data_IF_188902356624
#
_entry.id   IF_188902356624
#
_cell.length_a   1.000
_cell.length_b   1.000
_cell.length_c   1.000
_cell.angle_alpha   90.00
_cell.angle_beta   90.00
_cell.angle_gamma   90.00
#
_symmetry.space_group_name_H-M   'P 1'
#
loop_
_entity.id
_entity.type
_entity.pdbx_description
1 polymer ?
#
# COMPACT_ATOMS: atom_id res chain seq x y z
N UNK A 1 -31.08 -29.62 7.00
CA UNK A 1 -31.04 -28.81 6.14
C UNK A 1 -29.90 -27.30 6.96
N UNK A 2 -28.85 -27.29 7.48
CA UNK A 2 -28.70 -26.22 8.90
C UNK A 2 -27.71 -25.53 8.14
N UNK A 3 -28.16 -23.77 7.70
CA UNK A 3 -27.25 -22.74 6.99
C UNK A 3 -26.44 -22.44 7.95
N UNK A 4 -25.18 -22.90 7.91
CA UNK A 4 -23.95 -21.97 8.37
C UNK A 4 -24.04 -21.10 7.77
N UNK A 5 -24.14 -19.66 8.42
CA UNK A 5 -24.03 -18.59 8.71
C UNK A 5 -22.15 -17.72 8.40
N UNK A 6 -21.50 -18.58 7.29
CA UNK A 6 -20.49 -18.02 7.22
C UNK A 6 -20.13 -16.80 7.01
N UNK A 7 -19.97 -16.06 8.26
CA UNK A 7 -20.00 -14.70 8.33
C UNK A 7 -18.37 -14.42 7.30
N UNK A 8 -18.35 -14.30 6.12
CA UNK A 8 -17.55 -13.50 5.32
C UNK A 8 -17.10 -12.67 5.72
N UNK A 9 -15.64 -12.41 5.88
CA UNK A 9 -14.27 -11.23 6.10
C UNK A 9 -15.03 -10.46 5.14
N UNK A 10 -15.14 -9.10 5.66
CA UNK A 10 -15.65 -8.01 4.69
C UNK A 10 -14.64 -7.51 3.90
N UNK A 11 -13.84 -8.11 3.20
CA UNK A 11 -13.32 -8.17 1.93
C UNK A 11 -13.90 -6.70 0.99
N UNK A 12 -14.73 -6.82 0.74
CA UNK A 12 -15.15 -5.80 -0.43
C UNK A 12 -15.49 -4.70 0.57
N UNK A 13 -15.22 -3.93 1.93
CA UNK A 13 -15.18 -3.01 2.45
C UNK A 13 -13.90 -2.46 2.90
N UNK A 14 -13.20 -2.95 2.70
CA UNK A 14 -11.49 -2.69 2.78
C UNK A 14 -11.16 -2.73 1.28
N UNK A 15 -11.78 -3.50 0.44
CA UNK A 15 -11.45 -2.86 -0.89
C UNK A 15 -11.97 -1.16 -1.14
N UNK A 16 -13.29 -1.14 -0.91
CA UNK A 16 -13.72 0.73 -1.11
C UNK A 16 -12.83 1.47 -0.39
N UNK A 17 -12.40 1.22 0.95
CA UNK A 17 -11.29 1.76 1.36
C UNK A 17 -9.94 2.36 1.07
N UNK A 18 -9.87 0.88 0.16
CA UNK A 18 -8.50 1.14 -0.60
C UNK A 18 -8.68 2.25 -1.84
N UNK A 19 -9.83 1.70 -2.58
CA UNK A 19 -9.89 2.71 -3.43
C UNK A 19 -10.14 4.47 -3.34
N UNK A 20 -11.00 4.39 -2.22
CA UNK A 20 -11.23 5.92 -1.31
C UNK A 20 -9.92 6.68 -1.41
N UNK A 21 -8.72 5.96 -0.72
CA UNK A 21 -7.25 6.36 -0.75
C UNK A 21 -6.80 6.61 -1.42
N UNK A 22 -6.86 5.41 -2.89
CA UNK A 22 -6.57 5.78 -4.38
C UNK A 22 -7.13 6.97 -4.88
N UNK A 23 -8.34 7.75 -4.55
CA UNK A 23 -8.77 8.91 -5.52
C UNK A 23 -8.66 10.27 -4.24
N UNK A 24 -8.22 9.69 -3.18
CA UNK A 24 -7.55 10.60 -2.43
C UNK A 24 -5.79 11.12 -2.82
N UNK A 25 -5.09 10.11 -3.27
CA UNK A 25 -3.64 10.22 -3.79
C UNK A 25 -4.00 11.09 -5.05
N UNK A 26 -4.79 10.74 -6.33
CA UNK A 26 -4.75 11.49 -6.83
C UNK A 26 -5.11 12.76 -7.12
N UNK A 27 -6.36 13.02 -6.00
CA UNK A 27 -6.85 14.14 -6.01
C UNK A 27 -5.79 15.16 -5.25
N UNK A 28 -4.59 14.57 -4.20
CA UNK A 28 -3.71 15.29 -3.91
C UNK A 28 -2.10 15.53 -5.11
N UNK A 29 -2.23 15.19 -5.95
CA UNK A 29 -1.82 15.67 -6.90
C UNK A 29 -2.10 16.29 -7.67
N UNK A 30 -3.52 16.57 -8.28
CA UNK A 30 -4.11 17.69 -8.61
C UNK A 30 -4.04 18.82 -7.86
N UNK A 31 -3.75 18.84 -6.82
CA UNK A 31 -3.33 19.86 -5.53
C UNK A 31 -2.14 20.98 -5.91
N UNK A 32 -1.45 20.44 -6.69
CA UNK A 32 -0.45 21.19 -7.34
C UNK A 32 0.64 21.65 -5.98
N UNK A 33 0.71 21.14 -4.98
CA UNK A 33 1.39 21.24 -3.90
C UNK A 33 2.63 21.36 -3.69
N UNK A 34 3.86 21.68 -3.19
CA UNK A 34 5.35 21.60 -2.99
C UNK A 34 5.55 19.95 -3.47
N UNK A 35 6.39 19.80 -3.83
CA UNK A 35 7.00 18.47 -4.43
C UNK A 35 7.69 17.68 -3.57
N UNK A 36 8.35 18.41 -2.23
CA UNK A 36 8.46 17.79 -0.95
C UNK A 36 7.35 17.32 -0.21
N UNK A 37 6.05 18.08 0.02
CA UNK A 37 5.32 18.06 0.97
C UNK A 37 4.11 17.19 -0.16
N UNK A 38 4.01 16.65 -1.42
CA UNK A 38 3.26 15.92 -1.97
C UNK A 38 4.09 14.72 -1.88
N UNK A 39 5.21 14.54 -2.41
CA UNK A 39 6.03 13.23 -2.19
C UNK A 39 5.84 12.41 -0.96
N UNK A 40 6.01 13.53 0.34
CA UNK A 40 5.71 12.87 1.73
C UNK A 40 4.25 12.77 2.43
N UNK A 41 3.31 12.91 2.02
CA UNK A 41 2.31 12.59 1.80
C UNK A 41 1.74 11.40 1.13
N UNK A 42 2.20 11.36 0.08
CA UNK A 42 1.95 9.91 -1.05
C UNK A 42 2.72 8.72 -0.53
N UNK A 43 3.72 9.39 -0.11
CA UNK A 43 4.53 8.18 0.26
C UNK A 43 3.67 7.46 1.58
N UNK A 44 3.54 8.42 2.73
CA UNK A 44 2.33 7.97 3.90
C UNK A 44 1.08 7.09 3.41
N UNK A 45 0.32 7.55 2.60
CA UNK A 45 -0.82 6.94 2.01
C UNK A 45 -0.17 5.81 1.17
N UNK A 46 0.42 5.65 0.57
CA UNK A 46 1.19 4.25 0.44
C UNK A 46 1.60 3.14 1.20
N UNK A 47 2.26 3.37 2.56
CA UNK A 47 2.42 3.09 3.41
C UNK A 47 1.15 2.17 4.28
N UNK A 48 0.25 3.58 4.47
CA UNK A 48 -1.50 2.84 4.73
C UNK A 48 -2.03 2.19 4.25
N UNK A 49 -1.92 2.17 3.18
CA UNK A 49 -2.60 1.22 1.78
C UNK A 49 -1.98 -0.10 1.90
N UNK A 50 -0.85 -0.50 2.40
CA UNK A 50 0.67 -1.44 2.59
C UNK A 50 0.05 -2.25 3.89
N UNK A 51 -0.44 -1.21 4.80
CA UNK A 51 -0.54 -1.90 6.14
C UNK A 51 -2.04 -2.10 6.07
N UNK A 52 -3.03 -1.49 5.21
CA UNK A 52 -4.37 -1.98 5.32
C UNK A 52 -4.62 -3.48 4.88
N UNK A 53 -3.66 -3.65 3.81
CA UNK A 53 -3.90 -4.85 2.72
C UNK A 53 -2.95 -5.61 3.48
N UNK A 54 -1.77 -5.63 4.50
CA UNK A 54 -1.07 -6.85 4.80
C UNK A 54 -2.00 -7.42 5.86
N UNK A 55 -2.77 -6.34 6.62
CA UNK A 55 -3.79 -6.69 7.76
C UNK A 55 -5.08 -7.58 7.61
N UNK A 56 -5.82 -7.21 6.05
CA UNK A 56 -6.85 -7.56 5.82
C UNK A 56 -6.89 -8.81 4.56
N UNK A 57 -6.05 -8.65 3.46
CA UNK A 57 -6.01 -9.11 2.67
C UNK A 57 -4.98 -10.19 2.85
N UNK A 58 -3.71 -10.09 3.44
CA UNK A 58 -2.72 -11.15 3.83
C UNK A 58 -2.96 -12.21 4.63
N UNK A 59 -4.25 -11.98 5.76
CA UNK A 59 -4.63 -13.16 6.88
C UNK A 59 -3.45 -13.69 7.16
N UNK A 60 -3.09 -12.42 7.74
CA UNK A 60 -1.61 -12.68 8.98
C UNK A 60 -1.62 -13.45 10.03
N UNK A 61 -2.80 -14.61 10.14
CA UNK A 61 -3.11 -15.51 11.15
C UNK A 61 -2.63 -16.81 11.01
N UNK A 62 -2.40 -17.34 9.76
CA UNK A 62 -1.91 -18.67 9.09
C UNK A 62 -0.12 -18.90 8.91
N UNK A 63 0.33 -18.18 8.42
CA UNK A 63 2.25 -18.00 8.73
C UNK A 63 2.45 -16.56 8.25
N UNK A 64 2.50 -15.62 9.33
CA UNK A 64 3.20 -14.14 8.95
C UNK A 64 4.18 -14.06 8.55
N UNK A 65 5.34 -15.08 8.50
CA UNK A 65 6.63 -15.22 7.87
C UNK A 65 7.01 -15.09 6.05
N UNK A 66 6.29 -16.16 5.67
CA UNK A 66 6.43 -16.26 4.51
C UNK A 66 5.79 -15.23 3.90
N UNK A 67 4.72 -15.16 3.93
CA UNK A 67 3.86 -13.88 3.28
C UNK A 67 4.46 -12.66 3.46
N UNK A 68 5.36 -11.94 4.71
CA UNK A 68 5.78 -11.11 4.88
C UNK A 68 7.53 -11.11 4.24
N UNK A 69 8.17 -12.28 3.96
CA UNK A 69 8.80 -12.73 2.93
C UNK A 69 8.66 -12.01 1.20
N UNK A 70 7.38 -12.77 1.04
CA UNK A 70 6.95 -12.15 -0.63
C UNK A 70 6.12 -10.72 -0.76
N UNK A 71 5.64 -10.53 0.65
CA UNK A 71 5.41 -9.03 0.61
C UNK A 71 6.67 -7.86 0.21
N UNK A 72 7.65 -8.46 1.25
CA UNK A 72 9.36 -7.65 1.42
C UNK A 72 9.97 -7.88 0.36
N UNK A 73 10.65 -8.91 -0.53
CA UNK A 73 10.90 -8.71 -1.85
C UNK A 73 10.56 -7.85 -2.73
N UNK A 74 9.35 -7.24 -3.27
CA UNK A 74 8.80 -6.42 -4.06
C UNK A 74 9.67 -5.12 -3.27
N UNK A 75 9.48 -4.91 -1.67
CA UNK A 75 9.07 -3.68 -1.07
C UNK A 75 10.94 -3.33 -1.51
N UNK A 76 12.07 -4.16 -0.75
CA UNK A 76 13.51 -4.57 -1.29
C UNK A 76 13.88 -3.90 -2.67
N UNK A 77 12.97 -4.57 -3.52
CA UNK A 77 12.90 -4.13 -4.65
C UNK A 77 12.66 -2.53 -5.02
N UNK A 78 11.83 -2.05 -4.91
CA UNK A 78 11.48 -0.79 -4.66
C UNK A 78 12.44 0.18 -3.90
N UNK A 79 12.85 0.10 -2.91
CA UNK A 79 13.91 0.82 -2.07
C UNK A 79 14.92 0.82 -3.09
N UNK A 80 15.69 -0.78 -3.25
CA UNK A 80 16.71 -0.57 -4.28
C UNK A 80 16.45 0.27 -5.65
N UNK A 81 15.66 0.16 -6.23
CA UNK A 81 15.65 1.14 -7.71
C UNK A 81 15.32 2.88 -7.46
N UNK A 82 14.69 2.96 -6.23
CA UNK A 82 14.35 4.34 -5.65
C UNK A 82 15.98 4.46 -5.42
N UNK A 83 17.28 4.23 -4.77
CA UNK A 83 18.31 4.52 -4.23
C UNK A 83 19.31 4.57 -5.36
N UNK A 84 19.13 3.81 -6.51
CA UNK A 84 19.85 3.38 -7.71
C UNK A 84 19.13 4.69 -9.02
N UNK A 85 18.00 5.01 -8.48
CA UNK A 85 17.48 6.46 -9.68
C UNK A 85 17.86 7.51 -9.17
N UNK A 86 17.82 7.77 -7.44
CA UNK A 86 18.39 8.88 -6.90
C UNK A 86 19.56 9.37 -8.33
N UNK A 87 20.53 8.60 -7.98
CA UNK A 87 21.39 9.66 -8.42
C UNK A 87 21.43 9.99 -10.22
N UNK A 88 20.72 9.48 -10.46
CA UNK A 88 20.05 10.17 -11.79
C UNK A 88 19.37 10.61 -12.34
N UNK A 89 18.66 11.34 -11.03
CA UNK A 89 17.97 12.32 -11.22
C UNK A 89 18.53 13.75 -10.31
N UNK A 90 19.72 13.54 -9.82
CA UNK A 90 20.38 14.77 -9.63
C UNK A 90 20.72 15.52 -10.54
N UNK A 91 20.92 17.20 -10.29
CA UNK A 91 22.07 17.68 -11.17
C UNK A 91 22.97 16.97 -11.54
N UNK A 92 23.56 16.80 -12.60
CA UNK A 92 25.35 17.09 -12.75
C UNK A 92 26.36 18.32 -12.60
#
# INVERSE_FOLDING_TARGET
MASTTHTHPNYMGIFWVLLVLTVVEVGITFLGLPKMVMGSLLVGLAIWKAALVAMYFMHLKFEPKTLAMIALVPFVLCVFLILMLLPDIGPA
#
